data_IF_455130046235
#
_entry.id   IF_455130046235
#
_cell.length_a   1.000
_cell.length_b   1.000
_cell.length_c   1.000
_cell.angle_alpha   90.00
_cell.angle_beta   90.00
_cell.angle_gamma   90.00
#
_symmetry.space_group_name_H-M   'P 1'
#
loop_
_entity.id
_entity.type
_entity.pdbx_description
1 polymer ?
#
# COMPACT_ATOMS: atom_id res chain seq x y z
N UNK A 1 5.16 68.86 -95.26
CA UNK A 1 3.56 68.98 -95.24
C UNK A 1 2.69 67.90 -94.70
N UNK A 2 2.39 68.29 -93.32
CA UNK A 2 1.77 67.04 -92.50
C UNK A 2 0.50 66.35 -92.36
N UNK A 3 0.23 65.47 -93.31
CA UNK A 3 -0.80 64.83 -93.59
C UNK A 3 -1.24 64.06 -91.68
N UNK A 4 -3.09 64.85 -91.92
CA UNK A 4 -3.62 64.95 -90.28
C UNK A 4 -4.18 63.95 -90.61
N UNK A 5 -4.21 62.59 -89.95
CA UNK A 5 -5.38 61.29 -89.95
C UNK A 5 -6.37 61.66 -88.97
N UNK A 6 -8.03 62.09 -89.37
CA UNK A 6 -8.67 62.24 -88.57
C UNK A 6 -9.63 60.58 -87.95
N UNK A 7 -9.19 60.46 -87.22
CA UNK A 7 -9.70 59.58 -86.27
C UNK A 7 -11.12 59.13 -86.04
N UNK A 8 -12.08 59.16 -86.54
CA UNK A 8 -13.46 58.92 -86.71
C UNK A 8 -13.86 58.37 -85.52
N UNK A 9 -14.22 58.84 -83.81
CA UNK A 9 -14.71 58.24 -82.83
C UNK A 9 -15.95 58.53 -82.73
N UNK A 10 -16.57 57.35 -83.43
CA UNK A 10 -18.40 56.46 -83.15
C UNK A 10 -18.59 56.26 -81.54
N UNK A 11 -19.20 57.22 -80.80
CA UNK A 11 -19.37 56.86 -79.65
C UNK A 11 -20.69 56.30 -79.95
N UNK A 12 -21.03 55.08 -79.65
CA UNK A 12 -22.46 54.10 -79.45
C UNK A 12 -22.69 54.15 -77.85
N UNK A 13 -23.26 55.16 -77.84
CA UNK A 13 -24.32 55.77 -77.04
C UNK A 13 -25.38 54.32 -76.97
N UNK A 14 -24.85 53.79 -75.86
CA UNK A 14 -25.64 52.58 -75.06
C UNK A 14 -26.59 53.25 -74.03
N UNK A 15 -27.95 53.72 -74.66
CA UNK A 15 -29.14 54.17 -73.71
C UNK A 15 -29.84 53.10 -73.24
N UNK A 16 -28.98 52.89 -71.78
CA UNK A 16 -29.58 51.63 -71.00
C UNK A 16 -30.33 52.39 -70.42
N UNK A 17 -31.42 52.23 -71.00
CA UNK A 17 -33.00 52.92 -69.97
C UNK A 17 -32.59 51.78 -68.89
N UNK A 18 -32.61 52.60 -67.61
CA UNK A 18 -33.06 51.97 -66.20
C UNK A 18 -34.25 52.22 -66.34
N UNK A 19 -35.33 51.52 -66.82
CA UNK A 19 -36.71 51.26 -65.74
C UNK A 19 -36.35 51.56 -64.35
N UNK A 20 -37.30 53.56 -63.68
CA UNK A 20 -36.96 53.35 -62.31
C UNK A 20 -38.02 52.40 -61.36
N UNK A 21 -37.19 51.61 -60.96
CA UNK A 21 -37.74 51.04 -60.06
C UNK A 21 -38.66 51.55 -58.75
N UNK A 22 -39.91 51.60 -59.09
CA UNK A 22 -40.75 52.62 -58.07
C UNK A 22 -40.88 51.76 -56.84
N UNK A 23 -41.12 50.73 -56.84
CA UNK A 23 -41.43 50.24 -55.58
C UNK A 23 -40.70 49.11 -54.64
N UNK A 24 -40.46 48.80 -53.69
CA UNK A 24 -39.74 47.63 -53.17
C UNK A 24 -40.44 47.04 -52.25
N UNK A 25 -40.65 45.34 -51.72
CA UNK A 25 -41.20 45.27 -51.07
C UNK A 25 -40.14 44.79 -49.38
N UNK A 26 -41.02 45.53 -48.65
CA UNK A 26 -40.28 45.17 -47.19
C UNK A 26 -40.55 44.21 -46.36
N UNK A 27 -39.58 43.62 -46.45
CA UNK A 27 -40.20 42.26 -45.53
C UNK A 27 -39.22 42.12 -44.01
N UNK A 28 -39.79 41.60 -43.22
CA UNK A 28 -39.33 41.89 -42.20
C UNK A 28 -39.33 40.45 -41.27
N UNK A 29 -39.12 40.10 -40.00
CA UNK A 29 -38.73 39.01 -38.99
C UNK A 29 -37.77 39.26 -37.88
N UNK A 30 -38.03 38.06 -36.78
CA UNK A 30 -36.81 37.89 -35.91
C UNK A 30 -36.00 37.21 -36.05
N UNK A 31 -34.57 37.13 -35.56
CA UNK A 31 -33.92 36.15 -35.37
C UNK A 31 -33.94 35.61 -34.00
N UNK A 32 -33.84 34.31 -33.67
CA UNK A 32 -33.47 33.62 -32.03
C UNK A 32 -32.41 33.08 -32.59
N UNK A 33 -31.72 32.44 -31.49
CA UNK A 33 -30.20 31.60 -31.49
C UNK A 33 -30.86 30.65 -30.59
N UNK A 34 -30.57 28.94 -30.85
CA UNK A 34 -30.96 28.05 -29.80
C UNK A 34 -29.78 27.76 -29.87
N UNK A 35 -29.53 26.68 -28.59
CA UNK A 35 -28.60 26.26 -27.91
C UNK A 35 -29.08 24.82 -26.75
N UNK A 36 -28.47 24.01 -27.02
CA UNK A 36 -28.97 22.81 -25.94
C UNK A 36 -27.71 23.06 -24.90
N UNK A 37 -28.53 23.09 -23.14
CA UNK A 37 -27.69 23.11 -22.83
C UNK A 37 -27.96 21.57 -21.78
N UNK A 38 -26.79 20.75 -21.93
CA UNK A 38 -27.06 19.32 -21.51
C UNK A 38 -26.12 18.67 -21.04
N UNK A 39 -26.96 17.97 -20.00
CA UNK A 39 -26.78 17.06 -18.80
C UNK A 39 -27.11 15.44 -18.87
N UNK A 40 -28.38 15.18 -17.76
CA UNK A 40 -29.17 13.93 -18.06
C UNK A 40 -30.68 14.58 -18.40
N UNK A 41 -30.20 15.68 -18.59
CA UNK A 41 -31.66 16.04 -19.47
C UNK A 41 -30.99 17.00 -20.34
N UNK A 42 -32.35 17.26 -21.35
CA UNK A 42 -31.56 18.18 -22.23
C UNK A 42 -32.94 19.75 -21.88
N UNK A 43 -31.88 20.66 -22.25
CA UNK A 43 -32.86 21.82 -21.99
C UNK A 43 -32.72 22.94 -23.20
N UNK A 44 -33.89 23.20 -24.06
CA UNK A 44 -33.50 24.49 -25.09
C UNK A 44 -33.49 25.48 -24.38
N UNK A 45 -32.14 26.37 -24.59
CA UNK A 45 -31.82 27.64 -24.37
C UNK A 45 -32.27 28.42 -25.60
N UNK A 46 -33.20 29.22 -26.00
CA UNK A 46 -33.82 30.02 -27.06
C UNK A 46 -33.90 31.52 -27.13
N UNK A 47 -32.87 32.50 -27.27
CA UNK A 47 -32.55 33.95 -27.34
C UNK A 47 -32.90 34.96 -28.25
N UNK A 48 -33.26 35.84 -27.88
CA UNK A 48 -32.89 36.85 -29.35
C UNK A 48 -31.92 36.61 -30.07
N UNK A 49 -31.37 36.61 -31.35
CA UNK A 49 -29.86 36.83 -31.74
C UNK A 49 -29.56 38.58 -32.69
N UNK A 50 -28.80 38.99 -31.97
CA UNK A 50 -28.43 40.31 -32.89
C UNK A 50 -27.05 39.81 -33.36
N UNK A 51 -26.97 40.70 -34.61
CA UNK A 51 -25.71 40.60 -35.19
C UNK A 51 -25.63 39.24 -36.34
N UNK A 52 -26.66 38.56 -36.54
CA UNK A 52 -27.03 37.90 -37.58
C UNK A 52 -27.08 38.39 -39.03
N UNK A 53 -26.59 38.56 -39.99
CA UNK A 53 -26.38 38.94 -41.09
C UNK A 53 -27.29 38.20 -42.07
N UNK A 54 -28.13 39.36 -42.73
CA UNK A 54 -29.19 39.29 -43.96
C UNK A 54 -28.47 39.79 -44.90
N UNK A 55 -28.43 38.88 -46.38
CA UNK A 55 -27.95 39.17 -47.49
C UNK A 55 -29.05 39.04 -48.33
N UNK A 56 -29.13 39.93 -49.04
CA UNK A 56 -30.34 39.34 -50.59
C UNK A 56 -29.76 39.43 -51.97
N UNK A 57 -29.68 38.26 -52.52
CA UNK A 57 -28.91 38.57 -53.90
C UNK A 57 -30.13 38.03 -55.15
N UNK A 58 -29.28 38.53 -56.28
CA UNK A 58 -29.72 38.47 -57.32
C UNK A 58 -29.01 38.10 -58.07
N UNK A 59 -29.32 36.28 -58.63
CA UNK A 59 -28.27 35.67 -58.69
C UNK A 59 -27.38 36.14 -58.18
N UNK A 60 -25.70 36.10 -58.29
CA UNK A 60 -24.50 36.36 -57.91
C UNK A 60 -24.17 37.65 -57.16
N UNK A 61 -25.32 38.18 -57.30
CA UNK A 61 -25.10 40.42 -57.48
C UNK A 61 -25.68 40.48 -56.33
N UNK A 62 -25.31 40.67 -54.58
CA UNK A 62 -25.55 41.27 -53.74
C UNK A 62 -26.31 42.63 -53.48
N UNK A 63 -27.58 42.66 -53.35
CA UNK A 63 -28.42 43.81 -53.74
C UNK A 63 -29.14 45.07 -52.72
N UNK A 64 -28.79 43.82 -51.62
CA UNK A 64 -29.02 44.51 -49.96
C UNK A 64 -28.51 43.76 -48.96
N UNK A 65 -28.48 44.35 -47.77
CA UNK A 65 -27.64 43.24 -46.62
C UNK A 65 -28.46 44.73 -45.40
N UNK A 66 -28.86 43.59 -44.35
CA UNK A 66 -28.81 43.86 -43.42
C UNK A 66 -28.27 43.55 -41.66
N UNK A 67 -28.86 44.01 -40.59
CA UNK A 67 -27.77 42.58 -39.53
C UNK A 67 -29.29 42.73 -38.58
N UNK A 68 -29.62 41.90 -37.71
CA UNK A 68 -30.43 42.16 -36.85
C UNK A 68 -30.09 42.85 -35.22
N UNK A 69 -31.32 43.41 -35.05
CA UNK A 69 -31.09 44.58 -33.47
C UNK A 69 -30.84 43.78 -32.56
N UNK A 70 -31.11 44.32 -31.24
CA UNK A 70 -30.69 43.87 -29.77
C UNK A 70 -32.34 42.31 -29.60
N UNK A 71 -33.28 43.08 -30.58
CA UNK A 71 -34.35 42.46 -30.21
C UNK A 71 -34.56 40.96 -31.38
N UNK A 72 -33.63 41.05 -32.31
CA UNK A 72 -33.38 40.06 -33.30
C UNK A 72 -34.08 40.29 -34.07
N UNK A 73 -34.49 41.68 -34.22
CA UNK A 73 -35.37 42.01 -35.28
C UNK A 73 -34.52 42.44 -36.61
N UNK A 74 -35.13 42.21 -37.68
CA UNK A 74 -34.49 42.70 -39.00
C UNK A 74 -35.79 43.04 -40.05
N UNK A 75 -35.08 44.14 -40.83
CA UNK A 75 -35.50 44.59 -42.49
C UNK A 75 -34.82 44.91 -43.47
N UNK A 76 -35.43 44.46 -44.33
CA UNK A 76 -34.66 44.04 -46.24
C UNK A 76 -35.72 44.61 -47.40
N UNK A 77 -35.03 45.31 -47.40
CA UNK A 77 -36.19 46.09 -49.46
C UNK A 77 -35.94 45.19 -50.16
N UNK A 78 -36.74 44.30 -51.00
CA UNK A 78 -36.22 43.43 -52.07
C UNK A 78 -36.68 44.41 -53.35
N UNK A 79 -36.29 44.82 -54.28
CA UNK A 79 -36.86 45.59 -55.56
C UNK A 79 -37.63 44.49 -56.02
N UNK A 80 -38.35 45.14 -56.32
CA UNK A 80 -39.97 44.66 -57.63
C UNK A 80 -39.38 43.92 -58.84
N UNK A 81 -39.77 43.41 -59.74
CA UNK A 81 -40.06 42.65 -60.68
C UNK A 81 -38.47 41.86 -61.13
N UNK A 82 -38.39 41.07 -60.03
CA UNK A 82 -37.23 40.08 -60.23
C UNK A 82 -37.40 39.08 -59.02
N UNK A 83 -35.79 37.85 -59.26
CA UNK A 83 -36.06 36.82 -58.28
C UNK A 83 -34.68 36.64 -57.45
N UNK A 84 -34.93 36.50 -56.27
CA UNK A 84 -33.66 36.72 -54.78
C UNK A 84 -33.60 35.99 -54.13
N UNK A 85 -32.44 35.63 -53.34
CA UNK A 85 -32.54 34.56 -52.30
C UNK A 85 -31.87 35.48 -51.49
N UNK A 86 -33.05 35.24 -50.48
CA UNK A 86 -32.71 35.83 -48.85
C UNK A 86 -31.40 34.88 -48.24
N UNK A 87 -30.65 35.73 -47.70
CA UNK A 87 -29.57 34.50 -47.11
C UNK A 87 -29.89 35.07 -45.30
N UNK A 88 -29.82 33.93 -44.30
CA UNK A 88 -29.60 34.45 -43.16
C UNK A 88 -28.57 33.41 -42.02
N UNK A 89 -27.55 34.59 -41.68
CA UNK A 89 -26.38 33.86 -41.36
C UNK A 89 -25.81 34.46 -40.13
N UNK A 90 -24.94 33.04 -38.88
CA UNK A 90 -24.48 33.59 -38.01
C UNK A 90 -23.10 32.72 -37.61
N UNK A 91 -22.51 33.10 -37.21
CA UNK A 91 -20.96 32.94 -37.19
C UNK A 91 -21.16 31.40 -36.28
N UNK A 92 -20.35 30.26 -37.06
CA UNK A 92 -21.05 28.86 -36.75
C UNK A 92 -22.21 27.87 -36.75
N UNK A 93 -23.22 28.80 -37.72
CA UNK A 93 -24.33 28.15 -37.38
C UNK A 93 -24.79 27.29 -39.05
N UNK A 94 -25.65 27.32 -39.54
CA UNK A 94 -26.78 26.32 -40.62
C UNK A 94 -26.98 28.12 -41.35
N UNK A 95 -26.55 28.21 -42.25
CA UNK A 95 -27.33 29.46 -43.32
C UNK A 95 -28.51 28.94 -43.51
N UNK A 96 -29.63 29.80 -43.58
CA UNK A 96 -31.26 30.05 -43.90
C UNK A 96 -31.11 30.22 -45.09
N UNK A 97 -32.29 30.14 -46.06
CA UNK A 97 -32.59 30.59 -47.09
C UNK A 97 -33.86 30.62 -47.61
N UNK A 98 -34.14 31.38 -48.15
CA UNK A 98 -35.54 31.89 -48.89
C UNK A 98 -35.60 32.65 -50.28
N UNK A 99 -36.15 32.19 -50.75
CA UNK A 99 -36.51 32.00 -52.34
C UNK A 99 -37.77 33.40 -51.94
N UNK A 100 -37.24 34.42 -53.30
CA UNK A 100 -38.62 35.62 -53.29
C UNK A 100 -38.56 35.70 -54.56
N UNK A 101 -39.73 36.13 -55.46
CA UNK A 101 -40.22 36.43 -56.47
C UNK A 101 -41.23 37.37 -56.57
N UNK A 102 -40.54 38.49 -56.89
CA UNK A 102 -41.64 39.71 -56.86
C UNK A 102 -42.32 40.09 -58.65
N UNK A 103 -41.83 38.81 -58.99
CA UNK A 103 -43.03 39.33 -60.26
C UNK A 103 -43.93 39.24 -60.02
N UNK A 104 -45.03 39.67 -61.19
CA UNK A 104 -46.78 39.41 -61.60
C UNK A 104 -47.17 39.85 -60.64
N UNK A 105 -46.77 41.38 -59.91
CA UNK A 105 -47.60 42.76 -59.47
C UNK A 105 -48.43 43.15 -60.46
N UNK A 106 -49.21 43.06 -60.67
CA UNK A 106 -49.78 44.04 -61.79
C UNK A 106 -49.49 45.29 -61.73
N UNK A 107 -49.49 45.95 -63.34
CA UNK A 107 -48.42 47.46 -63.69
C UNK A 107 -49.49 48.37 -63.08
N UNK A 108 -50.66 48.24 -63.10
CA UNK A 108 -51.53 49.36 -62.36
C UNK A 108 -50.40 49.63 -60.99
N UNK A 109 -50.44 48.95 -60.37
CA UNK A 109 -50.06 48.76 -58.94
C UNK A 109 -48.51 48.96 -58.73
N UNK A 110 -48.01 49.64 -59.72
CA UNK A 110 -46.56 49.65 -59.42
C UNK A 110 -46.08 50.78 -59.62
N UNK A 111 -46.78 51.53 -58.92
CA UNK A 111 -46.32 52.89 -58.62
C UNK A 111 -45.61 53.34 -56.93
N UNK A 112 -45.34 54.69 -56.62
CA UNK A 112 -44.72 55.15 -55.55
C UNK A 112 -45.30 54.76 -54.15
N UNK A 113 -46.96 54.27 -54.58
CA UNK A 113 -47.48 54.53 -53.00
C UNK A 113 -47.53 52.73 -53.09
N UNK A 114 -47.55 51.79 -53.75
CA UNK A 114 -47.47 50.35 -53.52
C UNK A 114 -46.22 50.32 -52.63
N UNK A 115 -46.80 50.31 -51.25
CA UNK A 115 -45.02 49.42 -50.26
C UNK A 115 -46.00 48.33 -49.50
N UNK A 116 -45.51 46.87 -50.46
CA UNK A 116 -45.83 46.03 -50.12
C UNK A 116 -45.14 45.72 -48.81
N UNK A 117 -45.90 45.06 -47.34
CA UNK A 117 -44.89 44.63 -46.55
C UNK A 117 -45.58 42.85 -46.18
N UNK A 118 -44.53 42.34 -45.80
CA UNK A 118 -44.87 41.31 -45.31
C UNK A 118 -44.09 40.70 -44.00
N UNK A 119 -44.36 40.15 -42.64
CA UNK A 119 -43.85 39.64 -41.91
C UNK A 119 -43.36 38.31 -41.96
N UNK A 120 -42.69 37.47 -42.27
CA UNK A 120 -41.84 35.88 -42.07
C UNK A 120 -42.12 35.57 -40.52
N UNK A 121 -42.32 34.54 -40.80
CA UNK A 121 -42.13 33.63 -39.68
C UNK A 121 -40.61 33.71 -39.02
N UNK A 122 -40.17 33.58 -37.65
CA UNK A 122 -38.69 33.66 -36.83
C UNK A 122 -38.28 32.79 -37.07
N UNK A 123 -36.60 32.99 -37.92
CA UNK A 123 -35.83 32.39 -37.70
C UNK A 123 -35.28 31.84 -36.63
N UNK A 124 -34.84 30.34 -36.46
CA UNK A 124 -34.16 30.13 -35.34
C UNK A 124 -32.29 29.42 -35.86
N UNK A 125 -31.42 30.21 -35.76
CA UNK A 125 -30.20 29.45 -36.05
C UNK A 125 -29.66 28.77 -34.64
N UNK A 126 -28.61 27.60 -35.34
CA UNK A 126 -28.19 26.80 -34.42
C UNK A 126 -26.89 26.30 -34.76
N UNK A 127 -25.72 26.19 -33.98
CA UNK A 127 -24.63 25.05 -34.62
C UNK A 127 -25.04 23.60 -35.04
N UNK A 128 -24.69 23.61 -35.61
CA UNK A 128 -24.84 22.04 -35.74
C UNK A 128 -24.21 21.12 -35.03
N UNK A 129 -24.89 19.87 -34.88
CA UNK A 129 -24.70 19.05 -34.01
C UNK A 129 -23.69 18.00 -34.88
N UNK A 130 -22.61 17.01 -34.00
CA UNK A 130 -22.01 16.29 -35.05
C UNK A 130 -22.96 14.88 -34.99
N UNK A 131 -22.36 14.35 -36.20
CA UNK A 131 -23.09 13.16 -37.17
C UNK A 131 -24.26 13.44 -37.78
N UNK A 132 -25.11 14.82 -37.59
CA UNK A 132 -26.28 15.43 -38.18
C UNK A 132 -26.04 15.50 -39.53
N UNK A 133 -26.58 15.45 -40.94
CA UNK A 133 -27.01 16.02 -41.80
C UNK A 133 -27.49 17.19 -42.01
N UNK A 134 -26.58 18.16 -42.44
CA UNK A 134 -27.68 19.65 -42.70
C UNK A 134 -27.72 19.71 -44.18
N UNK A 135 -27.43 19.09 -45.23
CA UNK A 135 -27.14 19.55 -46.30
C UNK A 135 -28.11 19.79 -47.11
N UNK A 136 -29.45 19.47 -46.91
CA UNK A 136 -31.03 19.89 -46.94
C UNK A 136 -31.47 20.96 -46.93
N UNK A 137 -30.27 21.66 -46.05
CA UNK A 137 -30.86 22.96 -46.13
C UNK A 137 -29.74 24.16 -46.89
N UNK A 138 -29.29 23.34 -48.03
CA UNK A 138 -28.62 24.41 -48.62
C UNK A 138 -29.57 25.23 -49.65
N UNK A 139 -30.37 24.68 -50.07
CA UNK A 139 -31.97 24.89 -50.26
C UNK A 139 -32.82 25.98 -50.15
N UNK A 140 -32.96 26.50 -50.72
CA UNK A 140 -34.64 27.57 -50.48
C UNK A 140 -35.64 26.72 -49.87
N UNK A 141 -36.19 27.07 -48.40
CA UNK A 141 -36.78 26.78 -47.51
C UNK A 141 -38.05 26.81 -47.81
N UNK A 142 -38.68 28.55 -47.90
CA UNK A 142 -39.96 28.93 -48.19
C UNK A 142 -39.74 29.96 -49.41
N UNK A 143 -40.73 30.38 -49.81
CA UNK A 143 -40.92 30.66 -51.44
C UNK A 143 -42.11 32.09 -50.99
N UNK A 144 -41.27 33.46 -51.06
CA UNK A 144 -42.56 34.64 -51.09
C UNK A 144 -43.00 35.03 -52.56
N UNK A 145 -44.10 34.96 -52.47
CA UNK A 145 -44.78 35.34 -53.76
C UNK A 145 -45.33 36.36 -53.86
N UNK A 146 -45.84 36.86 -54.90
CA UNK A 146 -46.99 38.19 -55.16
C UNK A 146 -48.17 36.70 -55.02
N UNK A 147 -49.63 37.10 -54.23
CA UNK A 147 -50.54 36.64 -54.26
C UNK A 147 -52.03 37.99 -54.42
N UNK A 148 -52.31 37.39 -55.88
CA UNK A 148 -53.30 38.35 -56.64
C UNK A 148 -54.79 38.91 -55.15
N UNK A 149 -55.33 37.64 -54.64
CA UNK A 149 -56.27 37.60 -54.06
C UNK A 149 -56.24 38.54 -52.42
N UNK A 150 -54.81 38.70 -51.88
CA UNK A 150 -54.30 39.30 -50.90
C UNK A 150 -54.09 41.04 -50.98
N UNK A 151 -53.68 41.06 -52.69
CA UNK A 151 -52.97 42.31 -53.71
C UNK A 151 -51.69 42.64 -52.84
N UNK A 152 -50.82 41.84 -51.91
CA UNK A 152 -49.94 41.93 -51.05
C UNK A 152 -48.94 40.27 -51.62
N UNK A 153 -47.59 40.03 -50.99
CA UNK A 153 -46.93 39.38 -50.29
C UNK A 153 -47.36 38.26 -49.91
N UNK A 154 -47.41 36.68 -49.95
CA UNK A 154 -47.73 35.63 -49.24
C UNK A 154 -46.15 34.23 -49.33
N UNK A 155 -46.54 33.52 -48.75
CA UNK A 155 -45.51 32.31 -48.94
C UNK A 155 -46.57 31.29 -49.90
N UNK A 156 -45.83 30.33 -51.13
CA UNK A 156 -46.03 29.74 -51.39
C UNK A 156 -46.19 28.18 -50.81
N UNK A 157 -47.50 28.40 -50.17
CA UNK A 157 -47.66 26.99 -49.13
C UNK A 157 -47.40 25.69 -49.10
N UNK A 158 -47.44 25.03 -50.78
CA UNK A 158 -47.11 23.52 -50.71
C UNK A 158 -45.65 23.64 -50.54
N UNK A 159 -44.61 24.76 -51.45
CA UNK A 159 -43.45 25.00 -51.52
C UNK A 159 -42.40 24.95 -50.01
N UNK A 160 -43.34 25.88 -49.18
CA UNK A 160 -42.98 26.28 -47.71
C UNK A 160 -43.13 25.17 -46.57
N UNK A 161 -44.47 24.34 -46.92
CA UNK A 161 -44.64 23.09 -46.19
C UNK A 161 -43.79 22.09 -45.97
N UNK A 162 -42.84 21.94 -47.82
CA UNK A 162 -42.19 21.33 -47.92
C UNK A 162 -40.61 21.14 -47.34
N UNK A 163 -40.55 23.19 -47.47
CA UNK A 163 -39.40 23.09 -46.61
C UNK A 163 -38.97 23.17 -45.11
N UNK A 164 -40.38 23.46 -44.40
CA UNK A 164 -40.54 23.23 -43.08
C UNK A 164 -40.83 21.93 -42.60
N UNK A 165 -41.00 21.16 -43.79
CA UNK A 165 -40.90 18.98 -43.35
C UNK A 165 -39.30 19.00 -43.31
N UNK A 166 -38.74 19.60 -44.23
CA UNK A 166 -36.86 19.67 -44.32
C UNK A 166 -36.60 19.94 -43.04
N UNK A 167 -37.03 20.76 -42.37
CA UNK A 167 -36.40 21.37 -40.69
C UNK A 167 -36.38 20.55 -39.78
N UNK A 168 -37.73 19.82 -39.81
CA UNK A 168 -38.39 18.76 -39.13
C UNK A 168 -38.15 17.94 -38.74
N UNK A 169 -37.31 16.93 -39.50
CA UNK A 169 -36.48 15.72 -39.83
C UNK A 169 -34.99 15.92 -39.46
N UNK A 170 -34.42 17.50 -39.45
CA UNK A 170 -33.49 18.02 -39.19
C UNK A 170 -33.30 18.05 -37.61
N UNK A 171 -34.69 18.63 -37.14
CA UNK A 171 -35.08 18.92 -35.39
C UNK A 171 -35.31 17.27 -35.13
N UNK A 172 -35.79 16.89 -35.92
CA UNK A 172 -36.21 15.29 -34.90
C UNK A 172 -34.65 14.30 -34.77
N UNK A 173 -34.13 14.76 -36.01
CA UNK A 173 -32.32 14.00 -36.00
C UNK A 173 -32.01 14.35 -34.58
N UNK A 174 -31.95 15.64 -34.09
CA UNK A 174 -31.08 16.94 -33.11
C UNK A 174 -31.75 16.11 -31.73
N UNK A 175 -32.88 15.94 -32.02
CA UNK A 175 -33.74 15.67 -30.45
C UNK A 175 -33.31 14.20 -29.97
N UNK A 176 -33.57 13.35 -31.19
CA UNK A 176 -33.01 11.74 -31.35
C UNK A 176 -31.49 11.64 -30.55
N UNK A 177 -30.57 12.32 -31.04
CA UNK A 177 -29.57 12.43 -30.77
C UNK A 177 -29.67 13.02 -29.05
N UNK A 178 -29.86 14.01 -28.89
CA UNK A 178 -29.60 14.56 -27.81
C UNK A 178 -30.61 14.11 -26.51
N UNK A 179 -31.49 13.08 -26.93
CA UNK A 179 -31.63 12.06 -26.04
C UNK A 179 -31.02 10.97 -25.90
N UNK A 180 -30.71 10.67 -26.42
CA UNK A 180 -29.61 9.46 -26.03
C UNK A 180 -28.44 9.87 -25.51
N UNK A 181 -27.73 10.98 -25.99
CA UNK A 181 -26.32 11.55 -24.87
C UNK A 181 -27.07 12.02 -23.43
N UNK A 182 -28.75 12.25 -22.87
CA UNK A 182 -28.77 12.35 -21.76
C UNK A 182 -29.26 11.12 -21.01
N UNK A 183 -29.75 10.21 -22.15
CA UNK A 183 -29.94 8.37 -20.93
C UNK A 183 -28.91 8.01 -21.20
N UNK A 184 -27.65 8.37 -22.08
CA UNK A 184 -26.20 7.54 -21.61
C UNK A 184 -25.70 8.12 -20.28
N UNK A 185 -25.88 9.42 -20.26
CA UNK A 185 -25.76 10.18 -18.75
C UNK A 185 -26.66 9.69 -17.55
N UNK A 186 -27.44 9.34 -17.86
CA UNK A 186 -28.45 9.06 -16.57
C UNK A 186 -28.17 7.44 -16.63
N UNK A 187 -27.66 7.06 -17.51
CA UNK A 187 -27.64 5.44 -17.20
C UNK A 187 -26.17 5.21 -16.24
N UNK A 188 -25.26 6.56 -16.88
CA UNK A 188 -23.73 6.48 -16.02
C UNK A 188 -23.76 6.69 -14.61
N UNK A 189 -24.75 7.56 -14.22
CA UNK A 189 -25.32 8.42 -12.99
C UNK A 189 -25.23 7.29 -12.07
N UNK A 190 -26.72 6.39 -12.71
CA UNK A 190 -27.66 5.27 -12.33
C UNK A 190 -26.15 4.10 -12.19
N UNK A 191 -25.50 3.79 -12.80
CA UNK A 191 -24.11 2.69 -12.07
C UNK A 191 -23.20 3.15 -11.59
N UNK A 192 -22.87 4.63 -11.39
CA UNK A 192 -21.93 5.11 -10.46
C UNK A 192 -22.62 5.11 -9.44
N UNK A 193 -23.83 5.05 -9.16
CA UNK A 193 -24.83 5.26 -7.73
C UNK A 193 -24.66 3.96 -6.91
N UNK A 194 -24.67 2.72 -8.15
CA UNK A 194 -24.63 1.45 -7.71
C UNK A 194 -22.95 1.20 -7.69
N UNK A 195 -22.38 1.66 -7.21
CA UNK A 195 -20.63 1.74 -7.29
C UNK A 195 -19.99 0.53 -8.40
N UNK A 196 -20.64 0.51 -9.75
CA UNK A 196 -20.68 -0.14 -10.63
C UNK A 196 -19.61 0.91 -11.58
N UNK A 197 -18.58 0.84 -11.20
CA UNK A 197 -17.55 2.03 -11.99
C UNK A 197 -17.24 2.35 -13.58
N UNK A 198 -17.28 0.58 -14.11
CA UNK A 198 -16.95 0.46 -15.19
C UNK A 198 -17.64 0.58 -16.09
N UNK A 199 -19.39 0.66 -15.64
CA UNK A 199 -20.41 0.66 -16.73
C UNK A 199 -20.35 2.09 -16.56
N UNK A 200 -20.50 2.85 -15.40
CA UNK A 200 -20.84 3.97 -15.19
C UNK A 200 -19.67 4.81 -16.30
N UNK A 201 -18.31 4.45 -16.35
CA UNK A 201 -17.39 5.09 -17.31
C UNK A 201 -17.53 4.30 -18.53
N UNK A 202 -17.90 3.35 -19.31
CA UNK A 202 -18.88 2.99 -20.13
C UNK A 202 -19.49 4.14 -21.09
N UNK A 203 -20.45 4.10 -20.20
CA UNK A 203 -21.89 5.25 -20.46
C UNK A 203 -21.27 6.28 -20.75
N UNK A 204 -20.40 7.24 -19.58
CA UNK A 204 -19.90 8.36 -19.78
C UNK A 204 -19.22 9.01 -21.21
N UNK A 205 -18.39 7.32 -21.41
CA UNK A 205 -17.14 7.58 -22.85
C UNK A 205 -18.60 7.58 -23.80
N UNK A 206 -19.36 6.75 -23.53
CA UNK A 206 -20.52 6.38 -24.59
C UNK A 206 -21.48 8.08 -24.95
N UNK A 207 -21.31 8.93 -24.07
CA UNK A 207 -22.11 9.90 -24.57
C UNK A 207 -20.99 10.84 -24.80
N UNK A 208 -19.75 11.23 -24.65
CA UNK A 208 -19.04 11.55 -25.25
C UNK A 208 -18.47 11.33 -26.43
N UNK A 209 -19.00 9.84 -27.73
CA UNK A 209 -18.44 9.38 -28.28
C UNK A 209 -19.45 10.51 -28.98
N UNK A 210 -20.70 10.50 -28.95
CA UNK A 210 -21.77 11.27 -29.35
C UNK A 210 -21.64 12.72 -29.63
N UNK A 211 -21.36 13.17 -28.25
CA UNK A 211 -21.32 14.89 -28.39
C UNK A 211 -19.87 15.36 -27.47
N UNK A 212 -18.89 15.06 -28.20
CA UNK A 212 -17.73 15.13 -27.47
C UNK A 212 -16.80 16.40 -27.14
N UNK A 213 -17.79 17.81 -26.83
CA UNK A 213 -17.20 19.19 -26.61
C UNK A 213 -17.89 19.11 -24.86
N UNK A 214 -18.89 18.51 -24.29
CA UNK A 214 -20.06 18.13 -23.44
C UNK A 214 -18.97 17.94 -22.13
N UNK A 215 -19.36 18.72 -21.38
CA UNK A 215 -18.40 18.80 -20.07
C UNK A 215 -19.02 17.98 -18.74
N UNK A 216 -20.38 17.53 -18.75
CA UNK A 216 -21.00 16.84 -18.10
C UNK A 216 -20.20 15.51 -18.06
N UNK A 217 -20.18 14.82 -18.44
CA UNK A 217 -19.72 13.09 -18.87
C UNK A 217 -18.56 13.54 -18.51
N UNK A 218 -17.57 14.13 -18.93
CA UNK A 218 -16.03 14.40 -18.28
C UNK A 218 -15.36 14.38 -16.88
N UNK A 219 -17.00 15.63 -16.17
CA UNK A 219 -16.63 15.54 -14.60
C UNK A 219 -17.32 14.26 -14.03
N UNK A 220 -18.11 13.69 -14.92
CA UNK A 220 -18.73 12.13 -14.05
C UNK A 220 -17.17 10.79 -14.05
N UNK A 221 -16.56 11.09 -15.34
CA UNK A 221 -15.55 10.29 -15.81
C UNK A 221 -14.70 10.04 -14.52
N UNK A 222 -14.38 11.50 -13.77
CA UNK A 222 -13.63 11.47 -13.10
C UNK A 222 -13.79 11.03 -11.46
N UNK A 223 -15.00 11.08 -11.08
CA UNK A 223 -15.81 10.83 -10.19
C UNK A 223 -15.82 8.85 -10.52
N UNK A 224 -15.96 8.15 -11.86
CA UNK A 224 -15.96 6.96 -11.87
C UNK A 224 -14.32 6.00 -11.77
N UNK A 225 -13.33 7.57 -12.25
CA UNK A 225 -12.10 7.00 -11.68
C UNK A 225 -11.84 6.69 -10.08
N UNK A 226 -12.69 7.56 -9.74
CA UNK A 226 -12.22 7.74 -8.00
C UNK A 226 -12.61 6.81 -7.34
N UNK A 227 -14.17 6.47 -8.06
CA UNK A 227 -14.39 4.84 -7.36
C UNK A 227 -13.32 3.62 -7.50
N UNK A 228 -13.30 3.62 -9.13
CA UNK A 228 -11.87 2.52 -8.84
C UNK A 228 -11.10 2.53 -7.96
N UNK A 229 -10.17 3.63 -8.00
CA UNK A 229 -9.31 4.31 -6.88
C UNK A 229 -10.06 3.36 -5.13
N UNK A 230 -11.12 3.82 -4.96
CA UNK A 230 -11.42 3.67 -3.53
C UNK A 230 -12.22 1.35 -3.76
N UNK A 231 -12.18 0.99 -4.58
CA UNK A 231 -12.51 -0.03 -4.47
C UNK A 231 -10.48 -1.14 -4.44
N UNK A 232 -9.90 -0.31 -5.68
CA UNK A 232 -8.64 -1.17 -5.06
C UNK A 232 -7.95 -1.01 -3.79
N UNK A 233 -8.25 0.25 -3.31
CA UNK A 233 -8.22 0.27 -1.74
C UNK A 233 -8.71 -0.67 -0.53
N UNK A 234 -9.95 -0.75 -0.93
CA UNK A 234 -11.10 -1.58 -0.41
C UNK A 234 -10.31 -3.11 -0.49
N UNK A 235 -9.96 -3.75 -1.47
CA UNK A 235 -9.56 -4.62 -2.04
C UNK A 235 -8.02 -4.94 -0.95
N UNK A 236 -7.18 -4.10 -1.33
CA UNK A 236 -5.85 -4.61 -0.73
C UNK A 236 -6.16 -4.41 0.95
N UNK A 237 -7.03 -3.75 1.46
CA UNK A 237 -6.81 -3.58 3.18
C UNK A 237 -7.65 -4.85 3.04
N UNK A 238 -8.75 -5.45 2.63
CA UNK A 238 -8.71 -6.92 2.74
C UNK A 238 -7.86 -7.70 2.66
N UNK A 239 -6.60 -8.10 1.16
CA UNK A 239 -6.10 -9.13 1.41
C UNK A 239 -4.96 -8.75 2.69
N UNK A 240 -4.16 -7.52 2.61
CA UNK A 240 -3.89 -7.37 4.31
C UNK A 240 -4.33 -7.74 5.44
N UNK A 241 -5.68 -7.76 5.84
CA UNK A 241 -6.32 -8.35 6.76
C UNK A 241 -6.64 -9.70 6.73
N UNK A 242 -6.34 -10.51 5.38
CA UNK A 242 -6.44 -11.83 5.55
C UNK A 242 -5.21 -12.41 5.54
N UNK A 243 -4.34 -11.93 4.83
CA UNK A 243 -3.40 -11.98 5.16
C UNK A 243 -2.53 -12.33 6.88
N UNK A 244 -2.93 -10.67 7.90
CA UNK A 244 -3.09 -11.09 9.41
C UNK A 244 -3.43 -11.66 9.60
N UNK A 245 -4.49 -12.48 9.15
CA UNK A 245 -5.24 -13.47 9.94
C UNK A 245 -4.69 -14.37 9.83
N UNK A 246 -4.10 -15.09 8.87
CA UNK A 246 -3.12 -16.57 8.19
C UNK A 246 -1.90 -16.33 9.32
N UNK A 247 -1.21 -15.36 9.47
CA UNK A 247 -0.01 -15.21 10.36
C UNK A 247 -0.67 -15.24 11.37
N UNK A 248 -1.23 -14.76 12.17
CA UNK A 248 -2.15 -14.48 13.83
C UNK A 248 -2.27 -16.51 14.11
N UNK A 249 -2.86 -17.03 12.77
CA UNK A 249 -3.40 -18.26 12.63
C UNK A 249 -2.00 -19.50 13.17
N UNK A 250 -1.03 -19.23 12.25
CA UNK A 250 0.24 -19.64 12.11
C UNK A 250 1.16 -19.56 13.37
N UNK A 251 0.72 -18.81 13.69
CA UNK A 251 1.69 -18.04 14.84
C UNK A 251 1.15 -18.79 16.53
N UNK A 252 -0.64 -18.49 16.45
CA UNK A 252 -0.98 -19.42 17.33
C UNK A 252 -0.86 -20.70 17.73
N UNK A 253 -0.64 -21.43 16.83
CA UNK A 253 -0.22 -23.14 16.48
C UNK A 253 0.75 -23.26 16.63
N UNK A 254 1.56 -22.41 16.29
CA UNK A 254 3.55 -22.56 16.63
C UNK A 254 3.57 -22.37 18.68
N UNK A 255 2.86 -21.78 18.77
CA UNK A 255 3.03 -20.97 20.13
C UNK A 255 2.47 -22.27 21.10
N UNK A 256 0.98 -22.96 20.83
CA UNK A 256 0.57 -24.33 20.83
C UNK A 256 1.41 -25.12 21.11
N UNK A 257 2.42 -25.12 19.89
CA UNK A 257 2.59 -26.81 19.75
C UNK A 257 4.39 -26.66 20.61
N UNK A 258 4.76 -25.39 20.62
CA UNK A 258 5.63 -25.02 21.02
C UNK A 258 5.78 -25.23 22.87
N UNK A 259 5.13 -25.01 23.17
CA UNK A 259 4.29 -24.81 24.92
C UNK A 259 4.13 -26.78 25.08
N UNK A 260 3.39 -26.97 24.25
CA UNK A 260 2.98 -28.60 24.32
C UNK A 260 4.35 -29.15 24.36
N UNK A 261 5.18 -28.83 23.57
CA UNK A 261 6.36 -29.91 23.42
C UNK A 261 7.11 -29.59 24.88
N UNK A 262 7.45 -28.29 25.06
CA UNK A 262 8.10 -27.93 25.90
C UNK A 262 7.93 -28.65 27.95
N UNK A 263 6.28 -28.61 27.85
CA UNK A 263 6.00 -29.15 28.62
C UNK A 263 6.19 -30.59 28.85
N UNK A 264 6.28 -31.24 27.82
CA UNK A 264 6.60 -32.96 27.82
C UNK A 264 8.19 -32.67 27.71
N UNK A 265 9.22 -31.71 28.05
CA UNK A 265 10.36 -32.12 28.12
C UNK A 265 11.30 -32.19 26.49
N UNK A 266 10.29 -31.98 25.55
CA UNK A 266 11.06 -31.94 24.30
C UNK A 266 12.01 -31.03 23.84
N UNK A 267 12.73 -30.64 24.30
CA UNK A 267 13.16 -29.39 24.80
C UNK A 267 13.62 -28.63 23.27
N UNK A 268 14.47 -29.76 22.41
CA UNK A 268 14.95 -29.24 20.87
C UNK A 268 13.56 -29.41 20.25
N UNK A 269 12.79 -30.09 20.12
CA UNK A 269 11.02 -29.57 19.29
C UNK A 269 10.77 -28.26 19.96
N UNK A 270 10.95 -28.15 21.26
CA UNK A 270 9.94 -26.63 21.80
C UNK A 270 11.21 -25.37 21.40
N UNK A 271 12.45 -25.71 21.06
CA UNK A 271 13.45 -24.47 20.86
C UNK A 271 13.49 -24.53 19.19
N UNK A 272 12.73 -25.34 18.76
CA UNK A 272 12.93 -24.77 17.18
C UNK A 272 11.45 -24.40 16.80
N UNK A 273 10.47 -24.72 17.31
CA UNK A 273 9.00 -23.91 17.01
C UNK A 273 8.97 -22.67 18.19
N UNK A 274 9.61 -22.44 19.01
CA UNK A 274 9.44 -20.93 19.30
C UNK A 274 10.38 -19.87 18.81
N UNK A 275 11.52 -20.45 18.18
CA UNK A 275 12.13 -19.85 17.13
C UNK A 275 11.63 -19.19 15.89
N UNK A 276 10.49 -20.52 15.31
CA UNK A 276 9.92 -20.22 14.38
C UNK A 276 8.56 -19.22 14.73
N UNK A 277 8.00 -19.03 15.67
CA UNK A 277 7.08 -18.30 16.09
C UNK A 277 7.72 -17.18 16.46
N UNK A 278 9.09 -17.11 16.70
CA UNK A 278 9.59 -15.34 17.34
C UNK A 278 9.77 -14.62 15.52
N UNK A 279 10.23 -15.53 14.64
CA UNK A 279 10.22 -15.32 13.20
C UNK A 279 9.23 -14.89 12.29
N UNK A 280 8.29 -15.56 13.09
CA UNK A 280 7.12 -14.60 12.38
C UNK A 280 6.52 -13.46 12.78
N UNK A 281 6.57 -13.21 14.20
CA UNK A 281 5.78 -11.83 15.04
C UNK A 281 7.45 -11.43 15.95
N UNK A 282 8.47 -11.01 15.16
CA UNK A 282 9.92 -10.68 16.20
C UNK A 282 9.37 -9.74 17.26
N UNK A 283 8.60 -8.93 17.66
CA UNK A 283 8.17 -7.66 18.70
C UNK A 283 7.05 -8.71 19.19
N UNK A 284 6.95 -9.45 19.53
CA UNK A 284 6.61 -10.70 20.51
C UNK A 284 7.47 -10.98 21.33
N UNK A 285 6.98 -10.70 22.47
CA UNK A 285 8.01 -11.27 23.75
C UNK A 285 8.00 -12.57 24.09
N UNK A 286 6.82 -13.19 24.03
CA UNK A 286 6.36 -14.74 24.59
C UNK A 286 7.08 -15.70 24.47
N UNK A 287 7.62 -15.46 22.89
CA UNK A 287 8.42 -16.87 22.35
C UNK A 287 9.96 -16.66 22.30
N UNK A 288 10.28 -15.45 22.86
CA UNK A 288 11.50 -15.02 22.96
C UNK A 288 11.70 -15.22 24.95
N UNK A 289 10.82 -15.31 25.31
CA UNK A 289 11.10 -15.45 26.84
C UNK A 289 11.05 -17.26 26.95
N UNK A 290 10.38 -17.40 26.03
CA UNK A 290 10.01 -18.96 26.70
C UNK A 290 11.48 -19.91 25.92
N UNK A 291 12.05 -19.08 24.31
CA UNK A 291 13.28 -19.77 24.01
C UNK A 291 14.59 -19.61 25.22
N UNK A 292 14.43 -18.72 25.96
CA UNK A 292 15.22 -18.47 26.94
C UNK A 292 15.34 -19.54 28.07
N UNK A 293 14.17 -19.69 28.34
CA UNK A 293 13.81 -20.70 29.03
C UNK A 293 13.69 -22.02 28.76
N UNK A 294 13.77 -22.83 27.55
CA UNK A 294 14.34 -23.65 27.01
C UNK A 294 15.98 -24.37 27.12
N UNK A 295 16.59 -22.55 26.48
CA UNK A 295 17.88 -22.68 26.64
C UNK A 295 18.80 -23.14 27.80
N UNK A 296 17.80 -22.42 28.98
CA UNK A 296 18.34 -22.71 29.76
C UNK A 296 18.37 -23.98 30.52
N UNK A 297 17.42 -24.50 30.88
CA UNK A 297 16.43 -26.19 30.94
C UNK A 297 17.89 -26.88 30.06
N UNK A 298 17.97 -26.65 29.06
CA UNK A 298 18.99 -27.60 28.01
C UNK A 298 20.41 -27.52 28.54
N UNK A 299 20.86 -26.07 29.08
CA UNK A 299 22.15 -26.19 29.77
C UNK A 299 22.72 -26.74 30.68
N UNK A 300 21.35 -26.46 31.89
CA UNK A 300 21.36 -26.95 33.55
C UNK A 300 21.27 -28.95 33.17
N UNK A 301 20.37 -29.42 32.06
CA UNK A 301 20.28 -30.91 31.92
C UNK A 301 22.23 -31.17 31.51
N UNK A 302 22.91 -30.98 30.40
CA UNK A 302 23.87 -30.90 30.04
C UNK A 302 24.76 -31.12 31.23
N UNK A 303 24.78 -29.79 31.77
CA UNK A 303 25.91 -29.89 33.05
C UNK A 303 25.73 -30.98 34.08
N UNK A 304 24.53 -31.31 34.68
CA UNK A 304 23.76 -32.23 35.11
C UNK A 304 24.44 -33.68 34.69
N UNK A 305 24.47 -34.16 32.97
CA UNK A 305 25.36 -34.60 32.90
C UNK A 305 26.81 -35.32 32.69
N UNK A 306 27.43 -34.17 32.54
CA UNK A 306 28.58 -33.56 32.64
C UNK A 306 29.26 -34.51 34.00
N UNK A 307 28.92 -33.37 35.14
CA UNK A 307 28.70 -33.62 36.21
C UNK A 307 28.70 -35.35 36.77
N UNK A 308 27.25 -36.24 36.46
CA UNK A 308 27.33 -37.26 36.60
C UNK A 308 28.29 -38.13 36.44
N UNK A 309 28.66 -38.11 34.46
CA UNK A 309 29.59 -38.71 33.89
C UNK A 309 31.21 -38.62 34.77
N UNK A 310 31.24 -37.48 35.67
CA UNK A 310 32.48 -37.16 36.15
C UNK A 310 32.47 -37.54 37.32
N UNK A 311 31.84 -37.81 38.30
CA UNK A 311 31.31 -38.56 39.33
C UNK A 311 31.58 -40.48 39.16
N UNK A 312 31.40 -40.74 37.75
CA UNK A 312 31.15 -42.01 37.66
C UNK A 312 32.52 -42.75 37.35
N UNK A 313 33.39 -41.61 36.50
CA UNK A 313 34.65 -42.12 36.37
C UNK A 313 35.50 -41.88 37.57
N UNK A 314 35.18 -40.73 38.29
CA UNK A 314 35.96 -40.75 39.30
C UNK A 314 35.93 -42.07 40.35
N UNK A 315 34.44 -42.54 40.30
CA UNK A 315 33.98 -43.94 41.48
C UNK A 315 35.24 -44.82 40.67
N UNK A 316 34.96 -45.15 38.98
CA UNK A 316 35.49 -46.09 38.90
C UNK A 316 37.41 -45.66 39.14
N UNK A 317 37.88 -45.29 38.65
CA UNK A 317 39.22 -45.26 39.00
C UNK A 317 39.46 -44.82 40.66
N UNK A 318 38.49 -44.68 41.57
CA UNK A 318 39.09 -44.92 42.60
C UNK A 318 38.42 -46.84 43.30
N UNK A 319 37.60 -47.30 42.77
CA UNK A 319 37.30 -48.84 42.80
C UNK A 319 38.66 -49.67 42.36
N UNK A 320 39.17 -49.33 41.40
CA UNK A 320 40.36 -49.81 40.84
C UNK A 320 41.49 -49.58 41.31
N UNK A 321 41.74 -48.74 42.12
CA UNK A 321 43.04 -47.95 42.67
C UNK A 321 43.00 -48.61 44.25
N UNK A 322 41.74 -48.70 44.77
CA UNK A 322 41.57 -49.91 45.80
C UNK A 322 41.71 -51.31 45.47
N UNK A 323 40.68 -51.59 44.24
CA UNK A 323 41.41 -52.72 43.61
C UNK A 323 42.60 -53.53 44.02
N UNK A 324 44.01 -52.50 43.47
CA UNK A 324 45.12 -52.59 42.92
C UNK A 324 45.66 -52.74 44.22
N UNK A 325 45.33 -52.12 45.18
CA UNK A 325 46.30 -51.77 46.50
C UNK A 325 45.97 -53.22 47.60
N UNK A 326 44.11 -53.52 47.11
CA UNK A 326 44.08 -54.80 48.06
C UNK A 326 45.54 -56.30 47.66
N UNK A 327 45.42 -56.09 46.18
CA UNK A 327 45.91 -56.94 45.39
C UNK A 327 47.56 -56.75 45.78
N UNK A 328 48.00 -55.67 45.99
CA UNK A 328 49.49 -55.56 47.06
C UNK A 328 49.19 -56.22 47.89
N UNK A 329 48.79 -55.47 48.81
CA UNK A 329 48.61 -55.70 50.22
C UNK A 329 48.76 -57.36 50.46
N UNK A 330 47.81 -58.06 49.72
CA UNK A 330 47.95 -59.50 49.74
C UNK A 330 48.90 -60.09 49.43
N UNK A 331 50.08 -59.54 48.46
CA UNK A 331 51.09 -60.19 48.40
C UNK A 331 52.44 -59.24 49.31
N UNK A 332 51.92 -58.78 50.58
CA UNK A 332 53.04 -57.63 51.27
C UNK A 332 53.76 -56.76 50.52
N UNK A 333 53.25 -55.87 49.29
CA UNK A 333 53.89 -55.30 49.03
C UNK A 333 53.76 -54.21 49.51
N UNK A 334 53.84 -53.54 50.99
CA UNK A 334 53.89 -52.67 51.44
C UNK A 334 53.50 -51.25 50.99
N UNK A 335 54.64 -51.19 50.44
CA UNK A 335 54.93 -49.38 49.87
C UNK A 335 54.05 -49.09 48.75
N UNK A 336 54.15 -50.05 48.04
CA UNK A 336 53.47 -50.37 46.64
C UNK A 336 51.72 -49.92 46.64
N UNK A 337 51.06 -51.08 47.60
CA UNK A 337 49.91 -51.11 48.49
C UNK A 337 49.61 -49.58 48.91
N UNK A 338 50.16 -48.88 50.08
CA UNK A 338 50.26 -47.81 50.29
C UNK A 338 50.18 -46.52 49.02
N UNK A 339 50.82 -46.22 48.08
CA UNK A 339 51.24 -45.53 47.42
C UNK A 339 49.57 -45.83 46.50
N UNK A 340 49.22 -46.86 46.44
CA UNK A 340 47.77 -47.09 45.70
C UNK A 340 46.71 -47.13 46.41
N UNK A 341 46.65 -47.11 47.53
CA UNK A 341 45.43 -46.51 48.76
C UNK A 341 45.71 -44.86 48.77
N UNK A 342 46.51 -44.23 48.67
CA UNK A 342 47.00 -43.07 48.62
C UNK A 342 46.19 -42.35 47.15
N UNK A 343 46.59 -42.96 45.99
CA UNK A 343 46.04 -42.98 45.13
C UNK A 343 44.32 -42.86 44.87
N UNK A 344 43.92 -43.60 45.74
CA UNK A 344 42.13 -43.59 45.47
C UNK A 344 41.81 -42.98 46.82
N UNK A 345 42.68 -42.16 47.57
CA UNK A 345 42.37 -40.96 47.98
C UNK A 345 42.48 -39.44 47.50
N UNK A 346 42.95 -39.90 46.25
CA UNK A 346 42.99 -38.84 45.45
C UNK A 346 41.97 -38.44 44.45
N UNK A 347 41.49 -39.74 44.20
CA UNK A 347 39.83 -39.84 43.54
C UNK A 347 38.68 -39.62 44.57
N UNK A 348 38.57 -40.47 45.84
CA UNK A 348 37.74 -40.23 46.85
C UNK A 348 38.41 -39.31 48.22
N UNK A 349 38.57 -38.46 48.49
CA UNK A 349 39.67 -37.77 49.72
C UNK A 349 38.89 -38.36 51.03
N UNK A 350 37.62 -38.41 51.09
CA UNK A 350 36.80 -38.49 52.17
C UNK A 350 36.19 -40.14 52.23
N UNK A 351 36.90 -41.22 51.72
CA UNK A 351 36.82 -42.77 51.83
C UNK A 351 37.32 -43.13 53.34
N UNK A 352 37.32 -43.97 53.71
CA UNK A 352 37.72 -44.50 55.29
C UNK A 352 38.60 -45.45 54.86
N UNK A 353 37.91 -46.21 54.17
CA UNK A 353 38.57 -47.99 53.64
C UNK A 353 39.99 -47.49 54.00
N UNK A 354 40.46 -46.45 52.55
CA UNK A 354 41.95 -46.13 52.28
C UNK A 354 43.20 -45.72 53.10
N UNK A 355 42.14 -44.89 54.04
CA UNK A 355 42.80 -44.62 55.40
C UNK A 355 42.79 -45.01 56.57
N UNK A 356 42.13 -46.10 56.80
CA UNK A 356 42.41 -47.51 57.58
C UNK A 356 43.52 -48.36 57.32
N UNK A 357 43.46 -48.52 55.96
CA UNK A 357 44.34 -49.45 55.19
C UNK A 357 45.86 -49.11 55.11
N UNK A 358 46.13 -47.37 55.31
CA UNK A 358 47.70 -47.19 55.31
C UNK A 358 48.07 -47.14 56.52
N UNK A 359 46.81 -47.05 57.42
CA UNK A 359 47.45 -47.08 58.89
C UNK A 359 47.77 -48.41 59.49
N UNK A 360 47.02 -49.37 59.04
CA UNK A 360 47.43 -50.83 59.21
C UNK A 360 48.98 -51.11 58.27
N UNK A 361 48.99 -50.52 56.92
CA UNK A 361 50.56 -51.17 56.17
C UNK A 361 51.19 -50.16 56.97
N UNK A 362 51.00 -49.13 57.43
CA UNK A 362 52.06 -48.05 58.24
C UNK A 362 52.95 -49.36 59.71
N UNK A 363 51.72 -49.67 60.62
CA UNK A 363 51.74 -50.89 61.96
C UNK A 363 52.65 -52.24 61.53
N UNK A 364 52.58 -52.61 60.17
CA UNK A 364 52.82 -53.73 59.45
C UNK A 364 54.56 -53.44 59.05
N UNK A 365 54.69 -52.33 58.26
CA UNK A 365 55.83 -51.67 58.32
C UNK A 365 56.99 -51.72 59.35
N UNK A 366 56.12 -51.07 60.41
CA UNK A 366 57.41 -50.66 62.02
C UNK A 366 57.15 -52.23 62.25
N UNK A 367 56.70 -53.42 62.27
CA UNK A 367 56.98 -54.85 62.63
C UNK A 367 58.26 -55.12 62.18
N UNK A 368 58.43 -54.98 60.33
CA UNK A 368 59.20 -55.51 60.37
C UNK A 368 60.27 -55.03 59.48
N UNK A 369 60.91 -53.59 60.38
CA UNK A 369 62.55 -53.06 59.99
C UNK A 369 62.83 -53.81 61.19
N UNK A 370 64.01 -53.97 60.63
CA UNK A 370 65.71 -53.97 60.94
C UNK A 370 65.37 -53.05 60.81
N UNK A 371 66.36 -52.01 62.17
CA UNK A 371 67.18 -51.09 61.90
C UNK A 371 67.62 -49.99 60.83
N UNK A 372 68.21 -50.88 59.88
CA UNK A 372 69.42 -50.37 58.97
C UNK A 372 69.05 -50.00 57.38
N UNK A 373 68.16 -49.58 57.23
CA UNK A 373 67.96 -49.72 55.53
C UNK A 373 67.48 -47.77 54.71
N UNK A 374 68.55 -47.40 53.96
CA UNK A 374 68.33 -45.80 53.69
C UNK A 374 66.83 -45.57 52.87
N UNK A 375 66.26 -46.43 52.59
CA UNK A 375 64.98 -46.34 52.17
C UNK A 375 63.68 -45.38 53.08
N UNK A 376 63.97 -45.57 54.41
CA UNK A 376 63.09 -45.07 55.14
C UNK A 376 63.51 -43.83 55.93
N UNK A 377 64.56 -42.50 55.33
CA UNK A 377 64.60 -41.36 54.70
C UNK A 377 63.80 -40.80 53.59
N UNK A 378 64.01 -41.47 53.00
CA UNK A 378 63.33 -40.48 51.33
C UNK A 378 61.78 -40.98 52.03
N UNK A 379 61.11 -41.69 52.47
CA UNK A 379 59.61 -41.84 52.99
C UNK A 379 59.07 -40.73 53.84
N UNK A 380 60.43 -40.43 54.62
CA UNK A 380 59.88 -39.26 55.95
C UNK A 380 60.02 -37.48 54.99
N UNK A 381 61.00 -37.51 53.73
CA UNK A 381 60.82 -36.13 52.99
C UNK A 381 59.69 -36.33 52.33
N UNK A 382 59.46 -37.37 51.68
CA UNK A 382 57.88 -37.01 50.83
C UNK A 382 56.58 -37.21 51.21
N UNK A 383 56.72 -37.41 52.74
CA UNK A 383 55.45 -37.07 53.84
C UNK A 383 55.57 -35.65 54.23
N UNK A 384 56.44 -35.07 53.54
CA UNK A 384 56.52 -33.30 53.95
C UNK A 384 55.54 -32.24 53.17
N UNK A 385 54.93 -32.87 52.06
CA UNK A 385 53.94 -32.36 50.83
C UNK A 385 52.31 -32.29 51.41
N UNK A 386 52.18 -33.06 52.80
CA UNK A 386 50.89 -32.92 53.03
C UNK A 386 50.63 -32.51 54.06
N UNK A 387 49.42 -31.46 54.51
CA UNK A 387 49.33 -30.34 55.21
C UNK A 387 49.53 -30.63 56.94
N UNK A 388 49.58 -29.68 57.52
CA UNK A 388 50.57 -29.74 58.96
C UNK A 388 49.73 -30.34 59.89
N UNK A 389 48.36 -30.66 59.35
CA UNK A 389 47.56 -31.16 60.83
C UNK A 389 47.91 -32.70 60.88
N UNK A 390 48.09 -33.68 59.34
CA UNK A 390 48.48 -35.20 58.99
C UNK A 390 49.82 -35.43 59.59
N UNK A 391 50.56 -34.57 59.39
CA UNK A 391 51.98 -34.45 60.04
C UNK A 391 52.20 -35.07 61.28
N UNK A 392 51.39 -34.06 62.32
CA UNK A 392 51.20 -34.37 63.76
C UNK A 392 50.92 -35.35 64.32
N UNK A 393 49.80 -35.84 63.40
CA UNK A 393 48.78 -37.10 63.69
C UNK A 393 50.14 -37.75 63.27
N UNK A 394 50.91 -38.21 62.67
CA UNK A 394 51.53 -39.51 62.08
C UNK A 394 52.70 -39.25 62.98
N UNK A 395 53.55 -38.30 63.48
CA UNK A 395 54.51 -38.25 64.76
C UNK A 395 53.99 -38.78 65.93
N UNK A 396 53.10 -38.16 65.90
CA UNK A 396 51.77 -39.04 67.32
C UNK A 396 51.91 -40.21 67.29
N UNK A 397 51.29 -40.86 66.09
CA UNK A 397 51.27 -42.11 65.81
C UNK A 397 52.58 -43.26 65.88
N UNK A 398 53.71 -42.44 65.80
CA UNK A 398 54.89 -43.31 65.69
C UNK A 398 55.57 -42.96 66.92
N UNK A 399 55.14 -42.43 67.86
CA UNK A 399 55.53 -41.79 69.14
C UNK A 399 54.84 -42.68 70.52
N UNK A 400 53.47 -42.96 70.06
CA UNK A 400 52.54 -43.89 70.64
C UNK A 400 52.56 -44.86 70.28
N UNK A 401 53.35 -45.86 69.35
CA UNK A 401 53.78 -46.76 69.11
C UNK A 401 54.68 -47.93 70.07
N UNK A 402 55.56 -47.06 71.31
CA UNK A 402 56.49 -47.43 72.08
C UNK A 402 56.14 -47.99 73.33
N UNK A 403 55.08 -47.73 73.60
CA UNK A 403 54.06 -48.07 75.31
C UNK A 403 52.92 -48.37 75.27
N UNK A 404 52.41 -49.23 76.00
CA UNK A 404 50.99 -50.51 75.60
C UNK A 404 49.86 -48.97 76.41
N UNK A 405 48.72 -49.51 75.71
CA UNK A 405 47.21 -50.11 76.11
C UNK A 405 46.67 -48.70 76.69
N UNK A 406 45.21 -48.39 75.92
CA UNK A 406 43.68 -48.27 76.60
C UNK A 406 43.40 -46.65 76.41
N UNK A 407 42.70 -46.65 75.74
CA UNK A 407 41.33 -46.16 75.80
C UNK A 407 41.62 -44.59 75.48
N UNK A 408 40.62 -44.19 73.87
CA UNK A 408 39.70 -43.35 74.01
C UNK A 408 39.54 -42.23 75.16
N UNK A 409 39.87 -41.10 74.56
CA UNK A 409 38.93 -39.89 74.70
C UNK A 409 39.67 -38.15 74.50
N UNK A 410 39.84 -37.94 73.51
CA UNK A 410 40.79 -36.63 73.06
C UNK A 410 39.82 -36.04 72.03
N UNK A 411 39.01 -36.40 71.17
CA UNK A 411 38.05 -35.30 70.19
C UNK A 411 36.74 -35.71 70.09
N UNK A 412 35.97 -35.39 71.32
CA UNK A 412 34.74 -34.74 71.43
C UNK A 412 34.74 -33.32 72.07
N UNK A 413 34.68 -32.60 71.47
CA UNK A 413 34.33 -30.84 71.89
C UNK A 413 35.37 -29.60 71.53
N UNK A 414 35.62 -29.76 70.12
CA UNK A 414 35.40 -28.43 69.71
C UNK A 414 34.27 -27.87 68.47
N UNK A 415 33.17 -27.72 69.00
CA UNK A 415 31.60 -27.89 67.75
C UNK A 415 31.77 -26.39 67.39
N UNK A 416 31.16 -26.45 66.27
CA UNK A 416 30.88 -25.14 65.56
C UNK A 416 31.72 -24.09 64.90
N UNK A 417 31.98 -24.10 63.82
CA UNK A 417 32.09 -23.24 62.89
C UNK A 417 31.80 -23.32 61.66
N UNK A 418 30.41 -22.93 61.34
CA UNK A 418 30.29 -22.97 59.68
C UNK A 418 30.51 -22.15 59.36
N UNK A 419 30.75 -22.36 58.07
CA UNK A 419 31.36 -21.51 56.71
C UNK A 419 31.23 -22.51 55.62
N UNK A 420 30.20 -21.76 54.37
CA UNK A 420 30.63 -20.39 53.57
C UNK A 420 29.29 -19.32 54.01
N UNK A 421 29.59 -18.72 54.81
CA UNK A 421 29.23 -17.48 55.09
C UNK A 421 29.27 -16.15 53.87
N UNK A 422 30.64 -16.33 52.89
CA UNK A 422 31.21 -16.04 51.85
C UNK A 422 29.85 -15.65 50.68
N UNK A 423 29.06 -16.95 50.40
CA UNK A 423 28.45 -17.63 49.43
C UNK A 423 26.66 -16.57 49.85
N UNK A 424 26.85 -15.78 51.07
CA UNK A 424 25.24 -15.30 51.61
C UNK A 424 25.46 -13.64 51.35
N UNK A 425 26.91 -13.28 51.72
CA UNK A 425 27.18 -11.39 51.43
C UNK A 425 27.68 -11.23 49.95
N UNK A 426 27.72 -11.95 49.18
CA UNK A 426 27.53 -12.21 47.75
C UNK A 426 26.48 -11.98 46.80
N UNK A 427 25.82 -12.80 47.56
CA UNK A 427 23.61 -12.59 47.03
C UNK A 427 23.64 -11.51 47.38
N UNK A 428 23.25 -11.41 49.12
CA UNK A 428 22.66 -9.95 49.49
C UNK A 428 23.72 -8.99 48.95
N UNK A 429 24.66 -8.89 48.51
CA UNK A 429 25.49 -7.15 47.97
C UNK A 429 24.94 -7.46 46.08
N UNK A 430 24.53 -7.84 45.38
CA UNK A 430 23.96 -8.15 44.36
C UNK A 430 22.60 -7.62 44.12
N UNK A 431 21.58 -8.28 45.57
CA UNK A 431 20.42 -8.17 45.21
C UNK A 431 19.84 -6.50 45.91
N UNK A 432 21.41 -6.37 46.19
CA UNK A 432 21.34 -5.03 46.95
C UNK A 432 21.79 -3.75 45.89
N UNK A 433 22.31 -4.54 44.80
CA UNK A 433 23.07 -3.26 43.80
C UNK A 433 21.73 -3.46 42.13
N UNK A 434 21.37 -4.86 42.15
CA UNK A 434 20.53 -4.34 40.90
C UNK A 434 18.97 -5.21 41.26
N UNK A 435 17.94 -4.08 40.35
CA UNK A 435 16.58 -4.27 41.04
C UNK A 435 15.83 -5.43 40.36
N UNK A 436 14.86 -5.96 40.90
CA UNK A 436 14.30 -7.07 39.85
C UNK A 436 13.71 -7.27 39.23
N UNK A 437 14.03 -8.03 38.06
CA UNK A 437 14.28 -8.30 36.95
C UNK A 437 16.05 -9.05 36.00
N UNK A 438 15.87 -8.30 34.54
CA UNK A 438 17.03 -8.25 34.03
C UNK A 438 17.96 -6.95 33.80
N UNK A 439 19.09 -7.04 34.53
CA UNK A 439 20.08 -6.02 34.12
C UNK A 439 21.05 -6.41 33.43
N UNK A 440 21.44 -5.42 32.39
CA UNK A 440 22.88 -5.53 31.56
C UNK A 440 24.04 -5.03 31.33
N UNK A 441 24.78 -4.83 31.75
CA UNK A 441 25.90 -4.08 31.99
C UNK A 441 27.22 -4.83 30.84
N UNK A 442 27.80 -3.46 29.53
CA UNK A 442 28.96 -3.88 29.00
C UNK A 442 30.17 -3.24 30.11
N UNK A 443 30.92 -4.03 29.98
CA UNK A 443 32.57 -3.73 30.32
C UNK A 443 33.15 -4.03 29.32
N UNK A 444 33.90 -2.58 29.05
CA UNK A 444 35.22 -2.70 27.96
C UNK A 444 36.04 -2.17 28.79
N UNK A 445 37.02 -3.04 28.45
CA UNK A 445 39.08 -2.66 28.69
C UNK A 445 39.87 -3.46 28.58
N UNK A 446 41.18 -3.07 28.16
CA UNK A 446 41.90 -3.99 27.14
C UNK A 446 41.17 -4.18 25.84
N UNK A 447 40.48 -4.18 24.82
CA UNK A 447 40.58 -4.29 23.83
C UNK A 447 39.14 -5.68 23.75
N UNK A 448 38.78 -6.27 25.07
CA UNK A 448 37.51 -6.80 25.33
C UNK A 448 36.34 -6.36 25.63
N UNK A 449 35.45 -7.03 25.25
CA UNK A 449 33.75 -6.28 25.62
C UNK A 449 33.39 -7.11 26.08
N UNK A 450 33.03 -7.20 27.37
CA UNK A 450 32.28 -8.38 28.38
C UNK A 450 30.55 -8.19 28.31
N UNK A 451 29.97 -8.39 27.95
CA UNK A 451 28.39 -8.33 28.00
C UNK A 451 27.95 -9.41 29.65
N UNK A 452 27.79 -8.65 30.59
CA UNK A 452 27.03 -8.67 32.08
C UNK A 452 26.18 -9.02 31.81
N UNK A 453 25.16 -9.83 32.39
CA UNK A 453 23.60 -9.88 32.23
C UNK A 453 23.48 -10.41 33.73
N UNK A 454 22.53 -9.50 34.57
CA UNK A 454 22.43 -10.02 35.67
C UNK A 454 20.78 -10.15 36.05
N UNK A 455 20.20 -11.10 36.24
CA UNK A 455 18.68 -11.42 36.76
C UNK A 455 18.59 -12.04 38.06
N UNK A 456 17.69 -10.89 38.77
CA UNK A 456 17.23 -10.55 39.74
C UNK A 456 15.51 -11.61 40.69
N UNK A 457 15.45 -12.79 40.32
CA UNK A 457 13.80 -12.79 41.17
C UNK A 457 13.82 -13.24 42.32
N UNK A 458 12.97 -12.46 43.00
CA UNK A 458 12.80 -13.15 44.44
C UNK A 458 14.07 -13.00 45.34
N UNK A 459 14.52 -13.89 46.07
CA UNK A 459 15.99 -14.22 46.72
C UNK A 459 16.96 -14.33 46.22
N UNK A 460 16.92 -14.62 44.89
CA UNK A 460 17.87 -15.81 43.93
C UNK A 460 18.14 -14.35 42.90
N UNK A 461 19.97 -14.55 42.48
CA UNK A 461 20.38 -13.81 41.84
C UNK A 461 21.49 -15.10 40.75
N UNK A 462 21.30 -14.28 39.53
CA UNK A 462 21.54 -14.99 38.29
C UNK A 462 22.58 -14.26 37.75
N UNK A 463 23.66 -14.62 37.38
CA UNK A 463 25.10 -13.85 36.67
C UNK A 463 25.52 -14.57 35.52
N UNK A 464 24.93 -14.15 34.42
CA UNK A 464 25.90 -14.30 33.06
C UNK A 464 27.01 -13.47 32.60
N UNK A 465 27.68 -14.00 32.17
CA UNK A 465 28.96 -13.06 31.42
C UNK A 465 29.83 -14.01 30.24
N UNK A 466 29.58 -12.83 29.02
CA UNK A 466 30.04 -13.06 27.60
C UNK A 466 30.64 -12.25 27.38
N UNK A 467 32.25 -13.14 26.92
CA UNK A 467 33.35 -12.18 26.74
C UNK A 467 33.26 -12.16 24.83
#
# INVERSE_FOLDING_TARGET
MKKLNFLLLTFLVSTCVAVAQNWSLKITSHIGYRKYILDTKAIKDETLLSGAMIRLFQGSKLVDQSVSDAGGYFAIFVPGNGEYILTVTYTGCFTKRIYINTNNVPKDMQDINFKPSISIEGFILSKPLPGIDYSTLEQTLAKIVYVPKDKNFGDEELYTKEGLALVNRIEKDEIDLVNQFCDLNKEGDEALLKRDCALAKQKYESALALLPAEQYPVKQLTKAGDCFKEKEEIAKKAEEAEAAKALEEKYTELIAKADKAFKSDSLIVAKVLYTEAMELKKTDQYPHYKLMEVEMVIAEQATLKDNLAKSESLKSKYEAAIKLADELMSKKLWTDAEDSYYEALKYMPNEKLPKAQIVAINKMKSREINRNDSKCKEAIDRAGILEPEYFNAIKLAYENAITYESDATYLKKKSNEAVPEKRSEHVKAMLAKYPSGLTEEIISGNGVVIVKRVLVKEDNVWVYQKK
#
